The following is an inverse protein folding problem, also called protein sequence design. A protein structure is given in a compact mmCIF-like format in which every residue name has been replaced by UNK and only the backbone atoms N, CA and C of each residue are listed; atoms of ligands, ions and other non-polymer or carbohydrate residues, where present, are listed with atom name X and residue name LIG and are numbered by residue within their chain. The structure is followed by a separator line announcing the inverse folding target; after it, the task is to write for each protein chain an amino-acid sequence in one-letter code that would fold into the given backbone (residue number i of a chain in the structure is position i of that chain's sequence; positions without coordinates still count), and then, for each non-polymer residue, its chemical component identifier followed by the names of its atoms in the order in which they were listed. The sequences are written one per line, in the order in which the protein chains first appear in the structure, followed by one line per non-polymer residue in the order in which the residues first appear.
data_IF_519453706195
#
_entry.id   IF_519453706195
#
_cell.length_a   1.000
_cell.length_b   1.000
_cell.length_c   1.000
_cell.angle_alpha   90.00
_cell.angle_beta   90.00
_cell.angle_gamma   90.00
#
_symmetry.space_group_name_H-M   'P 1'
#
loop_
_entity.id
_entity.type
_entity.pdbx_description
1 polymer ?
#
# COMPACT_ATOMS: atom_id res chain seq x y z
N UNK A 1 19.64 15.56 -34.14
CA UNK A 1 18.88 14.77 -32.90
C UNK A 1 19.87 13.92 -32.67
N UNK A 2 19.56 13.22 -31.66
CA UNK A 2 20.47 11.88 -31.13
C UNK A 2 18.84 11.00 -31.04
N UNK A 3 19.24 10.34 -31.65
CA UNK A 3 18.46 8.65 -32.65
C UNK A 3 17.97 8.10 -31.08
N UNK A 4 16.72 8.37 -30.12
CA UNK A 4 16.41 7.41 -29.47
C UNK A 4 16.88 6.10 -29.14
N UNK A 5 17.82 5.70 -27.97
CA UNK A 5 18.05 4.46 -27.54
C UNK A 5 17.36 3.40 -28.44
N UNK A 6 17.54 2.41 -29.03
CA UNK A 6 16.64 1.27 -29.21
C UNK A 6 16.21 0.32 -27.91
N UNK A 7 16.74 0.53 -26.91
CA UNK A 7 15.73 0.25 -25.36
C UNK A 7 14.89 1.23 -24.98
N UNK A 8 15.22 2.38 -24.98
CA UNK A 8 14.04 3.00 -24.86
C UNK A 8 12.85 3.01 -25.88
N UNK A 9 13.03 3.16 -26.90
CA UNK A 9 11.97 2.76 -27.99
C UNK A 9 11.24 1.49 -27.69
N UNK A 10 11.87 0.50 -27.51
CA UNK A 10 11.25 -0.97 -27.13
C UNK A 10 10.78 -0.70 -26.22
N UNK A 11 11.16 -0.48 -24.94
CA UNK A 11 10.66 0.16 -23.60
C UNK A 11 9.14 1.02 -23.85
N UNK A 12 9.09 1.96 -24.49
CA UNK A 12 8.14 3.08 -24.88
C UNK A 12 6.70 2.22 -25.56
N UNK A 13 7.49 1.44 -26.66
CA UNK A 13 5.93 0.43 -26.97
C UNK A 13 5.68 -0.83 -26.15
N UNK A 14 6.65 -1.54 -25.94
CA UNK A 14 5.87 -2.11 -25.16
C UNK A 14 4.79 -1.77 -23.70
N UNK A 15 5.37 -0.25 -23.51
CA UNK A 15 4.29 0.08 -22.01
C UNK A 15 2.88 0.66 -22.87
N UNK A 16 3.14 1.22 -23.92
CA UNK A 16 1.58 1.52 -24.91
C UNK A 16 1.29 -0.15 -24.86
N UNK A 17 1.46 -1.27 -25.41
CA UNK A 17 0.60 -1.89 -25.29
C UNK A 17 -0.12 -2.56 -24.23
N UNK A 18 0.85 -2.17 -23.28
CA UNK A 18 0.84 -3.04 -21.91
C UNK A 18 -0.64 -2.29 -21.06
N UNK A 19 -1.84 -3.36 -20.67
CA UNK A 19 -3.22 -3.49 -20.34
C UNK A 19 -2.85 -2.77 -19.10
N UNK A 20 -3.94 -2.52 -18.23
CA UNK A 20 -3.95 -2.23 -16.93
C UNK A 20 -4.08 -3.55 -16.06
N UNK A 21 -4.78 -4.39 -16.55
CA UNK A 21 -4.92 -5.59 -16.11
C UNK A 21 -3.27 -6.62 -16.43
N UNK A 22 -2.48 -6.16 -16.96
CA UNK A 22 -1.88 -6.77 -17.38
C UNK A 22 -0.74 -7.74 -16.28
N UNK A 23 -0.89 -7.70 -15.17
CA UNK A 23 -0.26 -8.59 -13.95
C UNK A 23 -0.97 -9.89 -14.18
N UNK A 24 -2.37 -9.68 -13.92
CA UNK A 24 -3.16 -10.67 -13.92
C UNK A 24 -3.32 -11.42 -15.53
N UNK A 25 -3.32 -10.87 -16.46
CA UNK A 25 -3.01 -11.68 -17.99
C UNK A 25 -2.11 -12.31 -17.89
N UNK A 26 -0.72 -11.68 -17.13
CA UNK A 26 0.91 -12.55 -17.19
C UNK A 26 0.46 -13.71 -15.92
N UNK A 27 0.08 -13.97 -15.14
CA UNK A 27 -0.26 -14.88 -14.37
C UNK A 27 -0.51 -15.91 -14.71
N UNK A 28 -2.18 -15.70 -15.31
CA UNK A 28 -2.76 -16.64 -16.08
C UNK A 28 -2.83 -17.28 -17.19
N UNK A 29 -1.58 -16.46 -18.51
CA UNK A 29 -0.67 -16.99 -19.09
C UNK A 29 0.34 -17.42 -19.22
N UNK A 30 0.95 -17.46 -17.72
CA UNK A 30 2.20 -17.74 -17.50
C UNK A 30 2.92 -18.63 -18.18
N UNK A 31 2.24 -19.91 -18.50
CA UNK A 31 2.60 -21.14 -19.27
C UNK A 31 2.55 -21.09 -20.84
N UNK A 32 1.91 -20.11 -20.87
CA UNK A 32 1.52 -20.15 -22.86
C UNK A 32 2.85 -19.10 -23.00
N UNK A 33 3.71 -19.60 -23.63
CA UNK A 33 5.02 -19.09 -24.98
C UNK A 33 4.61 -17.97 -25.64
N UNK A 34 3.45 -18.48 -26.16
CA UNK A 34 2.76 -17.55 -27.14
C UNK A 34 2.40 -16.28 -26.68
N UNK A 35 2.43 -15.35 -25.34
CA UNK A 35 1.85 -14.26 -24.49
C UNK A 35 3.37 -13.17 -24.98
N UNK A 36 4.09 -13.64 -24.20
CA UNK A 36 5.20 -12.92 -24.08
C UNK A 36 5.51 -12.90 -25.77
N UNK A 37 5.51 -13.56 -26.98
CA UNK A 37 5.65 -13.24 -28.27
C UNK A 37 5.00 -12.12 -29.10
N UNK A 38 3.64 -12.77 -28.65
CA UNK A 38 2.61 -11.69 -28.88
C UNK A 38 2.71 -9.99 -29.03
N UNK A 39 3.36 -9.80 -27.51
CA UNK A 39 3.69 -8.27 -27.55
C UNK A 39 5.18 -8.16 -27.98
N UNK A 40 5.81 -9.07 -28.13
CA UNK A 40 7.60 -8.82 -28.66
C UNK A 40 7.15 -8.62 -30.53
N UNK A 41 6.41 -9.51 -30.47
CA UNK A 41 5.62 -9.46 -32.35
C UNK A 41 5.37 -7.86 -32.87
N UNK A 42 4.74 -7.81 -31.63
CA UNK A 42 3.91 -5.92 -32.25
C UNK A 42 4.98 -5.01 -32.22
N UNK A 43 5.55 -5.20 -30.46
CA UNK A 43 6.48 -4.08 -30.60
C UNK A 43 7.35 -4.14 -31.87
N UNK A 44 8.31 -5.21 -32.20
CA UNK A 44 8.91 -5.61 -33.61
C UNK A 44 8.09 -4.49 -35.23
N UNK A 45 6.88 -5.08 -35.05
CA UNK A 45 6.40 -4.33 -36.47
C UNK A 45 5.55 -2.53 -35.55
N UNK A 46 6.30 -2.06 -34.87
CA UNK A 46 5.82 -1.01 -34.43
C UNK A 46 6.31 0.04 -35.68
N UNK A 47 5.54 1.14 -36.15
CA UNK A 47 6.18 2.63 -36.60
C UNK A 47 7.09 3.15 -36.13
N UNK A 48 7.72 2.26 -35.05
CA UNK A 48 8.57 3.68 -34.28
C UNK A 48 9.82 2.70 -34.60
N UNK A 49 9.90 1.77 -35.06
CA UNK A 49 10.98 0.18 -34.82
C UNK A 49 11.16 0.72 -36.77
N UNK A 50 10.04 0.31 -37.68
CA UNK A 50 9.76 0.21 -38.74
C UNK A 50 11.11 1.61 -39.10
N UNK A 51 11.97 1.02 -40.38
CA UNK A 51 12.90 1.48 -40.82
C UNK A 51 14.06 1.81 -40.08
N UNK A 52 14.83 0.87 -39.02
CA UNK A 52 16.01 0.95 -38.65
C UNK A 52 17.02 -0.16 -38.70
N UNK A 53 18.34 0.36 -38.69
CA UNK A 53 19.37 -0.42 -39.07
C UNK A 53 19.28 -1.20 -37.46
N UNK A 54 18.62 -2.03 -36.98
CA UNK A 54 19.20 -3.06 -35.87
C UNK A 54 19.51 -4.04 -36.75
N UNK A 55 19.97 -4.86 -36.12
CA UNK A 55 20.29 -6.31 -35.93
C UNK A 55 19.12 -7.20 -35.14
N UNK A 56 18.76 -8.27 -35.56
CA UNK A 56 18.03 -9.19 -34.77
C UNK A 56 18.92 -9.91 -33.66
N UNK A 57 19.60 -9.99 -33.59
CA UNK A 57 20.33 -10.23 -32.69
C UNK A 57 20.38 -9.54 -31.04
N UNK A 58 20.68 -7.67 -31.81
CA UNK A 58 20.31 -6.69 -30.50
C UNK A 58 19.18 -6.27 -30.23
N UNK A 59 18.36 -6.87 -30.55
CA UNK A 59 16.56 -6.55 -30.26
C UNK A 59 16.53 -7.45 -29.45
N UNK A 60 17.19 -8.74 -30.19
CA UNK A 60 16.62 -10.43 -29.18
C UNK A 60 17.43 -10.10 -27.83
N UNK A 61 18.31 -9.55 -27.57
CA UNK A 61 19.30 -9.40 -26.18
C UNK A 61 18.02 -8.47 -25.29
N UNK A 62 18.01 -7.22 -25.78
CA UNK A 62 17.25 -5.72 -25.04
C UNK A 62 15.91 -6.26 -25.12
N UNK A 63 15.67 -6.96 -25.95
CA UNK A 63 13.93 -7.31 -25.85
C UNK A 63 13.90 -7.98 -24.47
N UNK A 64 14.61 -9.30 -23.76
CA UNK A 64 14.50 -10.11 -22.63
C UNK A 64 14.41 -8.90 -21.57
N UNK A 65 16.09 -8.16 -21.68
CA UNK A 65 16.13 -7.05 -20.32
C UNK A 65 14.94 -5.72 -20.17
N UNK A 66 14.04 -5.47 -21.16
CA UNK A 66 12.98 -4.36 -21.22
C UNK A 66 11.49 -5.27 -20.63
N UNK A 67 11.48 -6.56 -21.35
CA UNK A 67 10.60 -7.30 -21.07
C UNK A 67 10.25 -7.58 -19.09
N UNK A 68 11.75 -7.81 -18.54
CA UNK A 68 11.90 -7.89 -17.17
C UNK A 68 11.06 -6.85 -16.29
N UNK A 69 11.93 -5.27 -17.33
CA UNK A 69 11.77 -4.40 -16.66
C UNK A 69 10.22 -3.76 -16.57
N UNK A 70 9.53 -3.65 -17.52
CA UNK A 70 7.69 -3.73 -17.76
C UNK A 70 7.58 -4.74 -16.84
N UNK A 71 7.43 -6.05 -16.66
CA UNK A 71 7.28 -6.67 -15.28
C UNK A 71 7.26 -5.99 -13.67
N UNK A 72 8.62 -5.38 -14.20
CA UNK A 72 9.41 -4.71 -12.24
C UNK A 72 8.28 -3.50 -12.44
N UNK A 73 8.13 -3.00 -13.45
CA UNK A 73 7.74 -1.46 -13.36
C UNK A 73 5.71 -1.50 -13.22
N UNK A 74 5.36 -3.00 -14.04
CA UNK A 74 3.65 -3.04 -13.83
C UNK A 74 3.71 -3.26 -12.32
N UNK A 75 4.33 -4.33 -12.01
CA UNK A 75 3.89 -4.79 -10.20
C UNK A 75 4.21 -3.43 -9.24
N UNK A 76 5.10 -2.46 -9.69
CA UNK A 76 4.94 -1.21 -8.82
C UNK A 76 3.95 -0.04 -9.01
N UNK A 77 3.61 0.15 -10.01
CA UNK A 77 2.39 1.08 -10.83
C UNK A 77 1.14 0.76 -10.44
N UNK A 78 0.75 -1.18 -10.86
CA UNK A 78 -0.31 -1.06 -11.77
C UNK A 78 -1.14 -2.30 -10.50
N UNK A 79 -2.36 -2.38 -10.19
CA UNK A 79 -2.80 -2.87 -9.15
C UNK A 79 -2.90 -4.91 -9.47
N UNK A 80 -2.18 -5.30 -8.92
CA UNK A 80 -2.72 -7.23 -9.19
C UNK A 80 -3.91 -7.38 -7.95
N UNK A 81 -4.96 -7.80 -8.55
CA UNK A 81 -6.00 -8.13 -7.58
C UNK A 81 -6.62 -7.26 -6.87
N UNK A 82 -7.10 -5.77 -7.20
CA UNK A 82 -6.79 -5.27 -6.67
C UNK A 82 -5.90 -4.09 -5.40
N UNK A 83 -4.92 -4.99 -5.60
CA UNK A 83 -3.90 -4.33 -4.13
C UNK A 83 -2.28 -3.64 -5.29
N UNK A 84 -1.86 -3.13 -4.20
CA UNK A 84 -0.53 -2.74 -5.15
C UNK A 84 0.82 -2.81 -3.94
N UNK A 85 1.66 -2.65 -4.35
CA UNK A 85 3.27 -2.58 -3.62
C UNK A 85 2.92 -1.69 -2.44
N UNK A 86 3.10 -1.60 -1.60
CA UNK A 86 3.79 -1.02 -0.43
C UNK A 86 1.86 -0.69 0.17
N UNK A 87 1.15 -1.10 -0.19
CA UNK A 87 -0.37 -1.40 0.39
C UNK A 87 -0.23 -1.61 1.90
N UNK A 88 -0.83 -0.38 2.75
CA UNK A 88 -0.49 -1.36 4.07
C UNK A 88 -1.71 -2.21 4.54
N UNK A 89 -1.44 -3.32 5.40
CA UNK A 89 -2.45 -4.23 5.58
C UNK A 89 -2.44 -4.11 7.41
N UNK A 90 -3.89 -4.59 7.87
CA UNK A 90 -3.85 -4.87 9.25
C UNK A 90 -4.53 -5.97 9.06
N UNK A 91 -4.55 -7.05 10.32
CA UNK A 91 -4.74 -8.30 10.54
C UNK A 91 -5.45 -8.16 12.32
N UNK A 92 -6.79 -8.05 12.16
CA UNK A 92 -7.45 -8.47 13.50
C UNK A 92 -7.80 -9.34 13.97
N UNK A 93 -6.41 -9.69 14.77
CA UNK A 93 -6.46 -10.87 15.81
C UNK A 93 -7.57 -11.00 17.18
N UNK A 94 -7.70 -11.91 18.03
CA UNK A 94 -8.69 -11.77 19.14
C UNK A 94 -8.18 -10.62 19.93
N UNK A 95 -9.25 -10.18 20.66
CA UNK A 95 -9.26 -9.36 21.60
C UNK A 95 -8.46 -7.90 22.04
N UNK A 96 -8.32 -7.64 20.92
CA UNK A 96 -7.23 -5.90 20.26
C UNK A 96 -5.84 -6.07 19.93
N UNK A 97 -5.42 -7.68 19.50
CA UNK A 97 -4.27 -7.64 19.25
C UNK A 97 -4.11 -7.09 17.23
N UNK A 98 -3.02 -6.27 17.06
CA UNK A 98 -3.34 -6.22 15.52
C UNK A 98 -1.85 -7.12 15.47
N UNK A 99 -1.60 -7.20 13.72
CA UNK A 99 -0.86 -7.33 13.03
C UNK A 99 -0.80 -6.27 12.25
N UNK A 100 0.37 -5.77 11.66
CA UNK A 100 0.16 -5.14 10.82
C UNK A 100 1.53 -5.32 9.45
N UNK A 101 0.99 -5.24 8.25
CA UNK A 101 1.84 -5.30 7.37
C UNK A 101 1.95 -4.12 5.86
N UNK A 102 2.56 -4.66 5.04
CA UNK A 102 2.40 -4.51 3.48
C UNK A 102 2.68 -5.62 2.69
N UNK A 103 2.23 -5.28 1.67
CA UNK A 103 2.52 -6.06 0.41
C UNK A 103 4.03 -5.37 -0.28
N UNK A 104 4.77 -6.65 -0.42
CA UNK A 104 5.96 -6.29 -0.60
C UNK A 104 6.11 -6.83 -2.25
N UNK A 105 5.41 -7.64 -2.58
CA UNK A 105 5.89 -8.36 -4.47
C UNK A 105 4.61 -9.08 -4.25
N UNK A 106 4.22 -9.21 -5.78
CA UNK A 106 3.80 -10.00 -6.23
C UNK A 106 3.99 -11.01 -7.36
N UNK A 107 3.76 -12.67 -6.40
CA UNK A 107 4.41 -14.00 -7.15
C UNK A 107 3.87 -14.59 -7.90
N UNK A 108 4.17 -13.95 -9.56
CA UNK A 108 3.46 -14.51 -10.53
C UNK A 108 3.61 -15.68 -10.85
N UNK A 109 5.02 -16.66 -10.40
CA UNK A 109 5.01 -18.16 -10.87
C UNK A 109 4.03 -18.76 -11.45
N UNK A 110 3.46 -19.64 -12.48
CA UNK A 110 2.52 -20.38 -12.31
C UNK A 110 2.07 -21.32 -11.76
N UNK A 111 2.82 -21.71 -10.76
CA UNK A 111 2.49 -22.90 -9.35
C UNK A 111 2.45 -21.62 -8.47
N UNK A 112 2.49 -20.38 -8.33
CA UNK A 112 2.10 -19.66 -7.09
C UNK A 112 0.71 -20.18 -7.22
N UNK A 113 -0.02 -20.39 -6.03
CA UNK A 113 -1.30 -20.66 -5.53
C UNK A 113 -1.44 -19.37 -4.58
N UNK A 114 -0.63 -18.50 -4.19
CA UNK A 114 -0.37 -17.18 -3.09
C UNK A 114 -0.04 -16.11 -3.59
N UNK A 115 -0.60 -15.60 -4.75
CA UNK A 115 0.45 -14.36 -5.62
C UNK A 115 0.99 -13.43 -4.80
N UNK A 116 -0.13 -12.87 -3.60
CA UNK A 116 0.00 -11.90 -2.76
C UNK A 116 1.07 -11.72 -1.68
N UNK A 117 2.60 -11.48 -1.53
CA UNK A 117 3.75 -11.23 -0.62
C UNK A 117 3.75 -10.14 0.39
N UNK A 118 3.13 -10.65 1.38
CA UNK A 118 2.94 -9.84 2.78
C UNK A 118 4.57 -9.81 3.40
N UNK A 119 5.13 -8.77 3.82
CA UNK A 119 5.82 -8.83 4.80
C UNK A 119 5.09 -7.51 6.38
N UNK A 120 5.28 -9.04 7.49
CA UNK A 120 4.42 -8.25 8.31
C UNK A 120 5.64 -7.80 9.45
N UNK A 121 5.08 -6.56 10.70
CA UNK A 121 5.76 -6.16 11.53
C UNK A 121 7.20 -6.69 12.19
N UNK A 122 6.58 -8.07 12.26
CA UNK A 122 8.01 -9.28 12.82
C UNK A 122 8.54 -9.32 11.43
N UNK A 123 9.12 -8.64 10.97
CA UNK A 123 9.83 -9.53 9.40
C UNK A 123 9.39 -10.60 9.06
N UNK A 124 8.24 -11.25 9.54
CA UNK A 124 8.10 -12.54 8.37
C UNK A 124 7.34 -12.16 7.43
N UNK A 125 7.55 -13.12 6.10
CA UNK A 125 7.38 -12.84 5.24
C UNK A 125 6.05 -14.21 4.47
N UNK A 126 5.19 -13.80 4.23
CA UNK A 126 3.83 -15.11 3.98
C UNK A 126 2.93 -15.06 2.73
N UNK A 127 2.81 -15.42 2.22
CA UNK A 127 1.96 -15.58 0.85
C UNK A 127 0.60 -16.05 1.00
N UNK A 128 -0.02 -15.29 0.55
CA UNK A 128 -1.68 -14.98 0.43
C UNK A 128 -2.15 -15.31 -0.94
N UNK A 129 -3.61 -15.81 -1.12
CA UNK A 129 -4.58 -15.34 -2.42
C UNK A 129 -5.19 -14.96 -1.54
N UNK A 130 -6.12 -13.68 -2.33
CA UNK A 130 -7.55 -13.09 -1.87
C UNK A 130 -8.49 -13.44 -0.94
N UNK A 131 -9.01 -15.20 -0.94
CA UNK A 131 -9.32 -15.79 -0.27
C UNK A 131 -8.72 -15.73 1.34
N UNK A 132 -7.65 -15.73 1.53
CA UNK A 132 -6.53 -16.08 2.82
C UNK A 132 -6.63 -14.90 3.24
N UNK A 133 -6.88 -13.44 2.87
CA UNK A 133 -6.90 -12.32 2.94
C UNK A 133 -8.27 -12.16 4.14
N UNK A 134 -9.16 -12.44 3.51
CA UNK A 134 -10.69 -12.58 3.66
C UNK A 134 -10.59 -13.29 4.89
N UNK A 135 -11.01 -14.34 4.72
CA UNK A 135 -10.69 -15.21 5.78
C UNK A 135 -10.33 -14.96 7.00
N UNK A 136 -9.33 -14.60 7.02
CA UNK A 136 -8.13 -14.45 8.48
C UNK A 136 -8.52 -12.96 8.73
N UNK A 137 -9.24 -11.84 8.30
CA UNK A 137 -9.56 -10.90 8.40
C UNK A 137 -8.26 -9.80 8.19
N UNK A 138 -7.81 -10.30 7.03
CA UNK A 138 -6.71 -9.07 7.04
C UNK A 138 -7.52 -7.70 5.71
N UNK A 139 -7.18 -6.33 5.90
CA UNK A 139 -7.50 -5.78 5.15
C UNK A 139 -6.72 -4.41 5.38
N UNK A 140 -6.97 -3.85 4.00
CA UNK A 140 -5.97 -2.51 4.07
C UNK A 140 -6.63 -1.36 4.97
N UNK A 141 -5.51 -0.86 5.26
CA UNK A 141 -5.93 0.44 6.37
C UNK A 141 -5.33 1.54 6.47
N UNK A 142 -5.59 2.74 6.50
CA UNK A 142 -5.51 3.82 6.08
C UNK A 142 -4.90 4.92 6.92
N UNK A 143 -3.76 5.59 7.84
CA UNK A 143 -3.99 6.63 8.45
C UNK A 143 -4.69 7.59 7.59
N UNK A 144 -5.40 8.37 8.64
CA UNK A 144 -5.88 10.24 7.93
C UNK A 144 -5.23 10.74 9.32
N UNK A 145 -4.62 12.48 8.87
CA UNK A 145 -3.76 13.24 9.51
C UNK A 145 -4.71 14.35 9.41
N UNK A 146 -5.92 14.89 10.72
CA UNK A 146 -6.28 15.76 11.06
C UNK A 146 -6.02 17.15 11.33
N UNK A 147 -4.71 16.75 12.12
CA UNK A 147 -4.17 17.95 12.30
C UNK A 147 -2.37 17.17 12.60
N UNK A 148 -1.86 18.00 13.22
CA UNK A 148 -0.03 17.42 13.52
C UNK A 148 -0.40 17.08 14.74
N UNK A 149 -1.68 16.93 15.48
CA UNK A 149 -2.10 16.46 16.80
C UNK A 149 -2.71 15.56 16.72
N UNK A 150 -3.80 15.45 16.06
CA UNK A 150 -4.97 14.56 16.19
C UNK A 150 -4.70 13.48 14.56
N UNK A 151 -5.04 12.22 15.10
CA UNK A 151 -4.44 11.54 13.67
C UNK A 151 -5.36 9.85 14.21
N UNK A 152 -6.35 9.55 12.92
CA UNK A 152 -6.69 8.17 13.23
C UNK A 152 -6.55 7.37 12.00
N UNK A 153 -6.72 6.17 12.49
CA UNK A 153 -6.46 4.82 11.64
C UNK A 153 -7.38 4.00 11.98
N UNK A 154 -7.47 4.10 9.85
CA UNK A 154 -8.75 2.45 9.88
C UNK A 154 -9.34 1.95 8.77
N UNK A 155 -9.34 0.29 9.14
CA UNK A 155 -9.52 -0.72 8.03
C UNK A 155 -10.91 -0.15 7.10
N UNK A 156 -10.69 -0.59 5.85
CA UNK A 156 -11.55 -0.62 4.48
C UNK A 156 -12.68 -2.15 5.14
N UNK A 157 -12.53 -3.06 6.29
CA UNK A 157 -13.08 -3.43 6.91
C UNK A 157 -14.15 -2.78 8.08
N UNK A 158 -13.64 -2.02 8.62
CA UNK A 158 -13.79 -1.10 9.34
C UNK A 158 -14.03 -2.20 11.12
N UNK A 159 -13.09 -2.74 10.45
CA UNK A 159 -13.31 -3.65 12.10
C UNK A 159 -12.33 -3.01 12.92
N UNK A 160 -11.31 -1.89 12.53
CA UNK A 160 -10.06 -1.61 12.86
C UNK A 160 -10.62 -0.36 13.24
N UNK A 161 -10.25 1.00 14.32
CA UNK A 161 -10.55 2.25 13.98
C UNK A 161 -9.56 2.48 15.44
N UNK A 162 -8.46 3.39 15.20
CA UNK A 162 -7.68 3.79 16.18
C UNK A 162 -8.09 5.25 16.26
N UNK A 163 -7.70 6.18 17.18
CA UNK A 163 -7.30 7.65 17.32
C UNK A 163 -6.14 7.46 18.25
N UNK A 164 -5.27 8.49 18.01
CA UNK A 164 -4.21 9.24 18.30
C UNK A 164 -4.39 10.77 18.80
N UNK A 165 -3.92 10.74 19.76
CA UNK A 165 -4.10 12.31 20.21
C UNK A 165 -2.36 12.95 20.53
N UNK A 166 -1.16 13.72 20.19
CA UNK A 166 -0.14 13.70 20.49
C UNK A 166 -0.03 15.38 20.84
N UNK A 167 0.92 14.97 21.65
CA UNK A 167 1.26 16.23 22.71
C UNK A 167 3.21 16.32 22.50
N UNK A 168 3.66 17.98 22.61
CA UNK A 168 4.88 17.79 23.14
C UNK A 168 5.84 17.81 24.41
N UNK A 169 4.61 17.82 25.34
CA UNK A 169 5.20 17.66 26.60
C UNK A 169 3.98 16.90 27.38
N UNK A 170 4.14 16.19 28.54
CA UNK A 170 3.51 15.30 29.27
C UNK A 170 2.34 16.16 30.02
N UNK A 171 3.01 17.64 30.63
CA UNK A 171 2.56 18.71 31.11
C UNK A 171 0.51 19.50 30.23
N UNK A 172 0.92 19.31 28.85
CA UNK A 172 0.35 19.65 27.68
C UNK A 172 -0.83 18.27 27.95
N UNK A 173 -0.30 17.51 27.91
CA UNK A 173 -1.45 16.28 27.82
C UNK A 173 -2.23 16.46 28.89
N UNK A 174 -1.49 16.44 30.02
CA UNK A 174 -2.48 16.53 32.11
C UNK A 174 -3.28 17.41 31.59
N UNK A 175 -2.85 18.62 30.88
CA UNK A 175 -3.76 19.84 31.01
C UNK A 175 -5.26 19.47 30.46
N UNK A 176 -5.17 18.96 28.84
CA UNK A 176 -6.28 18.58 27.75
C UNK A 176 -6.55 17.51 28.30
N UNK A 177 -6.29 16.10 29.28
CA UNK A 177 -7.24 15.33 29.75
C UNK A 177 -8.52 15.37 30.08
N UNK A 178 -9.01 15.69 30.91
CA UNK A 178 -10.19 16.42 31.22
C UNK A 178 -11.06 16.70 30.64
N UNK A 179 -11.03 17.37 29.15
CA UNK A 179 -11.67 18.37 28.20
C UNK A 179 -11.55 16.80 27.06
N UNK A 180 -10.48 16.22 27.08
CA UNK A 180 -10.30 15.03 26.19
C UNK A 180 -11.06 13.85 26.26
N UNK A 181 -11.44 13.66 27.51
CA UNK A 181 -12.40 12.48 28.42
C UNK A 181 -13.48 12.88 28.41
N UNK A 182 -13.89 14.37 28.62
CA UNK A 182 -15.38 14.76 28.15
C UNK A 182 -16.16 14.44 27.00
N UNK A 183 -15.17 14.81 25.44
CA UNK A 183 -15.43 14.84 24.44
C UNK A 183 -15.35 13.71 23.91
N UNK A 184 -14.11 13.11 23.54
CA UNK A 184 -13.69 11.77 23.29
C UNK A 184 -14.25 9.94 24.27
N UNK A 185 -14.50 10.22 25.34
CA UNK A 185 -14.88 9.07 26.14
C UNK A 185 -13.70 8.75 26.95
N UNK A 186 -13.24 7.30 27.22
CA UNK A 186 -12.09 6.89 27.95
C UNK A 186 -10.62 6.67 26.82
N UNK A 187 -9.42 7.02 27.84
CA UNK A 187 -8.75 7.28 26.90
C UNK A 187 -7.58 6.34 28.08
N UNK A 188 -6.69 6.18 27.13
CA UNK A 188 -4.78 5.45 27.69
C UNK A 188 -4.91 6.11 29.14
N UNK A 189 -4.05 5.49 29.53
CA UNK A 189 -2.62 5.87 29.81
C UNK A 189 -1.85 7.21 28.51
N UNK A 190 -0.96 8.29 29.43
CA UNK A 190 -0.14 8.80 28.33
C UNK A 190 0.81 7.48 28.39
N UNK A 191 1.52 7.47 27.16
CA UNK A 191 2.31 6.38 26.71
C UNK A 191 3.00 7.64 25.62
N UNK A 192 4.56 7.10 25.89
CA UNK A 192 5.50 7.59 24.66
C UNK A 192 5.80 6.22 23.50
N UNK A 193 5.51 6.61 22.48
CA UNK A 193 5.79 5.42 21.13
C UNK A 193 7.03 5.98 20.77
N UNK A 194 7.58 4.89 20.29
CA UNK A 194 9.27 4.73 19.71
C UNK A 194 8.75 5.50 18.18
N UNK A 195 10.05 6.25 17.92
CA UNK A 195 10.25 7.20 16.70
C UNK A 195 9.28 6.73 15.35
N UNK A 196 9.13 5.20 15.28
CA UNK A 196 9.01 4.06 14.37
C UNK A 196 7.29 4.06 13.98
N UNK A 197 6.84 3.84 15.24
CA UNK A 197 5.57 3.70 15.37
C UNK A 197 4.73 4.90 15.66
N UNK A 198 5.36 5.98 15.83
CA UNK A 198 4.75 7.74 15.89
C UNK A 198 3.92 7.72 15.06
N UNK A 199 2.36 8.20 15.66
CA UNK A 199 1.39 8.49 14.54
C UNK A 199 1.31 9.29 14.34
N UNK A 200 1.88 10.28 14.73
CA UNK A 200 2.34 11.91 14.87
C UNK A 200 3.43 12.55 15.45
N UNK A 201 3.58 13.64 14.75
CA UNK A 201 4.90 14.10 15.08
C UNK A 201 5.33 14.57 16.73
N UNK A 202 4.60 13.98 17.43
CA UNK A 202 4.86 14.32 18.66
C UNK A 202 5.27 13.06 19.79
N UNK A 203 5.77 13.51 20.91
CA UNK A 203 6.30 12.32 21.78
C UNK A 203 5.65 11.83 22.52
N UNK A 204 4.32 12.24 23.30
CA UNK A 204 3.67 11.89 24.07
C UNK A 204 2.07 11.73 23.16
N UNK A 205 1.47 10.54 23.43
CA UNK A 205 0.30 10.24 23.19
C UNK A 205 -1.27 10.18 23.88
N UNK A 206 -2.47 10.35 24.03
CA UNK A 206 -3.38 9.37 24.37
C UNK A 206 -4.11 8.46 23.03
N UNK A 207 -4.01 7.20 23.74
CA UNK A 207 -5.20 6.63 22.36
C UNK A 207 -6.82 6.31 22.89
N UNK A 208 -7.46 6.53 22.21
CA UNK A 208 -8.77 5.80 22.41
C UNK A 208 -9.29 4.92 22.75
N UNK A 209 -9.67 4.68 23.84
CA UNK A 209 -9.62 3.17 24.68
C UNK A 209 -11.46 2.75 24.48
N UNK A 210 -11.99 3.61 24.80
CA UNK A 210 -13.59 3.75 24.71
C UNK A 210 -14.33 4.93 23.99
N UNK A 211 -14.91 4.92 23.05
CA UNK A 211 -15.25 6.24 22.35
C UNK A 211 -17.00 6.42 23.31
N UNK A 212 -17.26 7.71 23.57
CA UNK A 212 -18.40 8.51 24.14
C UNK A 212 -19.59 7.98 22.73
N UNK A 213 -19.21 8.26 21.94
CA UNK A 213 -20.49 7.91 20.51
C UNK A 213 -20.04 7.29 19.93
N UNK A 214 -21.43 6.20 19.65
CA UNK A 214 -21.57 4.98 18.64
C UNK A 214 -21.57 5.12 17.42
N UNK A 215 -21.30 6.31 16.36
CA UNK A 215 -21.39 6.37 14.89
C UNK A 215 -20.03 7.10 14.96
N UNK A 216 -19.68 6.48 13.81
CA UNK A 216 -18.24 7.24 13.26
C UNK A 216 -18.14 8.62 12.43
N UNK A 217 -19.41 8.98 12.26
CA UNK A 217 -19.79 10.17 11.64
C UNK A 217 -19.26 11.22 12.95
N UNK A 218 -19.91 10.93 14.32
CA UNK A 218 -19.63 11.66 15.25
C UNK A 218 -18.77 11.92 16.18
N UNK A 219 -17.97 10.79 15.78
CA UNK A 219 -16.79 10.46 16.35
C UNK A 219 -16.11 11.35 15.52
N UNK A 220 -15.74 11.55 13.99
CA UNK A 220 -14.73 11.97 12.98
C UNK A 220 -15.51 13.70 13.38
N UNK A 221 -16.66 13.88 13.57
CA UNK A 221 -16.93 15.51 14.04
C UNK A 221 -15.84 16.22 14.96
N UNK A 222 -16.88 15.36 16.08
CA UNK A 222 -15.61 16.26 17.45
C UNK A 222 -14.01 15.69 17.61
N UNK A 223 -13.53 14.88 16.51
CA UNK A 223 -12.13 14.86 15.76
C UNK A 223 -11.46 15.82 15.22
N UNK A 224 -12.11 15.97 14.70
CA UNK A 224 -12.22 17.37 13.73
C UNK A 224 -12.19 18.70 14.33
N UNK A 225 -13.25 19.02 15.81
CA UNK A 225 -13.25 19.89 16.39
C UNK A 225 -11.99 20.29 17.22
N UNK A 226 -11.56 18.84 17.87
CA UNK A 226 -10.26 18.61 18.56
C UNK A 226 -9.19 18.77 17.84
N UNK A 227 -9.19 18.72 16.24
CA UNK A 227 -8.19 18.94 15.25
C UNK A 227 -7.49 20.74 15.32
N UNK A 228 -8.86 21.31 15.49
CA UNK A 228 -8.78 22.51 14.89
C UNK A 228 -8.10 23.41 16.29
N UNK A 229 -8.23 22.80 17.65
CA UNK A 229 -7.70 23.48 18.81
C UNK A 229 -6.31 23.09 18.68
N UNK A 230 -5.55 24.30 19.22
CA UNK A 230 -4.34 24.61 19.48
C UNK A 230 -3.75 23.82 20.61
N UNK A 231 -3.80 22.19 20.66
CA UNK A 231 -3.43 21.65 22.19
C UNK A 231 -1.92 21.71 22.05
N UNK A 232 -1.25 23.12 22.85
CA UNK A 232 -0.56 23.84 23.24
C UNK A 232 0.12 22.97 24.45
#
# INVERSE_FOLDING_TARGET
MVEPDLKARIAWELRLLTPDNFLEQLKAQFQNPNYQQKFKSSVKQSKSLENQDYSDEEFERLWEEVWQANIKDAKRFNSFQGFKIDDRLVQTLEDTQLRKGKIIDFDLAAEASKPLVVQWQDSTVVHYNLYDLISQGISRWAQVDLSAQVVYQMSESKKFFRVFIGFKSQKAAKTWLPELKSKLGRLSHLVELPETEKPTPHKYHYQVEKFKYKTEKKILEVLNEIAQQKLI
#
